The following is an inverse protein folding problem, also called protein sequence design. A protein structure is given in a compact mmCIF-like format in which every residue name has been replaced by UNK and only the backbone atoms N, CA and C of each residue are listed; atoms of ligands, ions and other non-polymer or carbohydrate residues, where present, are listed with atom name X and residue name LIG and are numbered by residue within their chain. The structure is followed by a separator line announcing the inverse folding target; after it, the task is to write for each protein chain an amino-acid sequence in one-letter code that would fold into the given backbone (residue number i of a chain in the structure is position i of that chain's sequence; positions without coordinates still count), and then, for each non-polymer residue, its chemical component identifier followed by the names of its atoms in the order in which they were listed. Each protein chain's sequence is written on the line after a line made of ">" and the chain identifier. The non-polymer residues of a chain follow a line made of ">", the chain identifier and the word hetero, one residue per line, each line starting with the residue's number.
data_IF_019948751910
#
_entry.id   IF_019948751910
#
_cell.length_a   1.000
_cell.length_b   1.000
_cell.length_c   1.000
_cell.angle_alpha   90.00
_cell.angle_beta   90.00
_cell.angle_gamma   90.00
#
_symmetry.space_group_name_H-M   'P 1'
#
loop_
_entity.id
_entity.type
_entity.pdbx_description
1 polymer ?
#
# COMPACT_ATOMS: atom_id res chain seq x y z
N UNK A 1 -13.35 31.34 -0.58
CA UNK A 1 -13.00 30.96 -1.62
C UNK A 1 -13.95 29.23 -1.03
N UNK A 2 -14.85 28.58 -0.92
CA UNK A 2 -15.13 27.54 -0.76
C UNK A 2 -14.05 26.26 -1.54
N UNK A 3 -13.68 25.79 -1.22
CA UNK A 3 -12.93 24.71 -1.29
C UNK A 3 -13.82 23.59 -2.05
N UNK A 4 -14.35 22.93 -3.45
CA UNK A 4 -15.39 22.59 -3.95
C UNK A 4 -14.88 20.61 -2.69
N UNK A 5 -15.70 20.52 -2.55
CA UNK A 5 -15.47 18.76 -1.80
C UNK A 5 -15.83 17.88 -3.02
N UNK A 6 -15.05 18.29 -4.08
CA UNK A 6 -14.92 16.96 -5.29
C UNK A 6 -15.01 15.92 -4.91
N UNK A 7 -16.39 14.77 -4.82
CA UNK A 7 -16.55 13.52 -4.34
C UNK A 7 -15.44 12.70 -4.84
N UNK A 8 -14.53 12.04 -4.60
CA UNK A 8 -13.21 11.57 -5.44
C UNK A 8 -14.11 10.04 -6.19
N UNK A 9 -13.96 9.97 -7.59
CA UNK A 9 -14.61 9.22 -8.34
C UNK A 9 -14.25 7.54 -7.90
N UNK A 10 -13.25 7.33 -6.90
CA UNK A 10 -13.71 6.04 -6.40
C UNK A 10 -14.60 5.78 -5.47
N UNK A 11 -15.65 6.50 -5.13
CA UNK A 11 -16.68 6.20 -4.55
C UNK A 11 -17.77 5.52 -5.39
N UNK A 12 -17.45 5.87 -6.38
CA UNK A 12 -18.91 5.90 -7.75
C UNK A 12 -18.78 3.97 -8.21
N UNK A 13 -17.89 3.20 -7.63
CA UNK A 13 -17.32 1.66 -7.93
C UNK A 13 -18.47 0.94 -7.09
N UNK A 14 -19.22 0.21 -7.73
CA UNK A 14 -20.71 -0.69 -6.94
C UNK A 14 -19.85 -1.28 -5.82
N UNK A 15 -20.08 -1.28 -4.58
CA UNK A 15 -19.79 -1.58 -3.28
C UNK A 15 -19.65 -2.94 -3.01
N UNK A 16 -20.49 -3.81 -3.48
CA UNK A 16 -20.69 -5.45 -3.64
C UNK A 16 -19.68 -5.86 -4.63
N UNK A 17 -18.84 -5.35 -5.82
CA UNK A 17 -17.86 -5.71 -6.29
C UNK A 17 -16.59 -5.55 -6.14
N UNK A 18 -16.26 -4.06 -5.61
CA UNK A 18 -15.07 -2.99 -5.35
C UNK A 18 -14.42 -4.07 -4.59
N UNK A 19 -13.28 -3.99 -4.82
CA UNK A 19 -11.91 -4.27 -4.14
C UNK A 19 -11.81 -4.02 -2.80
N UNK A 20 -11.60 -4.96 -1.86
CA UNK A 20 -11.58 -4.38 -0.48
C UNK A 20 -10.33 -2.76 -0.01
N UNK A 21 -9.71 -2.17 -0.81
CA UNK A 21 -9.06 -0.92 -0.79
C UNK A 21 -10.16 -0.08 -0.32
N UNK A 22 -10.85 -0.10 -2.23
CA UNK A 22 -11.53 0.55 -2.41
C UNK A 22 -12.96 0.79 -1.69
N UNK A 23 -13.24 -0.32 -0.85
CA UNK A 23 -14.74 -0.63 -0.07
C UNK A 23 -14.27 0.13 1.13
N UNK A 24 -12.92 0.68 1.68
CA UNK A 24 -12.11 0.86 2.68
C UNK A 24 -12.05 2.66 2.92
N UNK A 25 -11.73 2.56 1.30
CA UNK A 25 -11.87 4.34 1.02
C UNK A 25 -12.69 5.21 0.65
N UNK A 26 -14.16 4.21 0.51
CA UNK A 26 -15.78 4.69 0.63
C UNK A 26 -16.35 4.43 1.99
N UNK A 27 -15.38 4.08 2.66
CA UNK A 27 -15.78 4.34 3.75
C UNK A 27 -15.11 5.78 4.80
N UNK A 28 -14.35 5.84 4.05
CA UNK A 28 -13.68 7.24 4.32
C UNK A 28 -11.99 7.22 5.10
N UNK A 29 -11.86 5.38 4.87
CA UNK A 29 -10.49 5.55 5.74
C UNK A 29 -9.56 5.84 4.40
N UNK A 30 -8.11 6.38 4.90
CA UNK A 30 -7.44 6.87 4.36
C UNK A 30 -5.73 6.00 4.39
N UNK A 31 -5.61 5.31 5.25
CA UNK A 31 -4.33 4.52 5.51
C UNK A 31 -5.01 2.89 5.52
N UNK A 32 -4.48 2.46 4.10
CA UNK A 32 -5.17 1.13 3.54
C UNK A 32 -4.29 0.41 3.72
N UNK A 33 -3.33 0.16 4.58
CA UNK A 33 -1.58 -0.71 4.51
C UNK A 33 -1.67 -1.73 5.89
N UNK A 34 -1.54 -2.67 6.04
CA UNK A 34 -0.98 -3.64 6.96
C UNK A 34 -0.15 -2.96 8.22
N UNK A 35 -0.35 -2.82 9.33
CA UNK A 35 0.98 -2.13 9.75
C UNK A 35 0.77 -0.52 10.61
N UNK A 36 -0.04 -0.05 9.45
CA UNK A 36 -0.50 1.56 9.26
C UNK A 36 0.56 2.14 9.56
N UNK A 37 0.65 3.71 9.35
CA UNK A 37 1.62 4.98 9.12
C UNK A 37 2.37 4.53 9.87
N UNK A 38 2.46 4.24 10.92
CA UNK A 38 3.92 4.18 11.46
C UNK A 38 5.38 3.45 11.13
N UNK A 39 5.10 2.25 10.52
CA UNK A 39 5.29 1.36 9.88
C UNK A 39 6.35 1.75 8.33
N UNK A 40 5.22 2.57 7.51
CA UNK A 40 5.50 3.65 6.40
C UNK A 40 6.70 3.94 6.94
N UNK A 41 6.22 5.28 7.96
CA UNK A 41 7.45 6.68 8.51
C UNK A 41 8.28 5.68 8.99
N UNK A 42 8.61 4.42 9.50
CA UNK A 42 9.52 3.92 9.73
C UNK A 42 10.51 3.36 8.66
N UNK A 43 10.13 3.12 7.44
CA UNK A 43 10.54 2.55 6.30
C UNK A 43 11.06 4.08 5.39
N UNK A 44 10.60 4.68 5.36
CA UNK A 44 10.60 6.15 4.86
C UNK A 44 11.93 6.55 5.10
N UNK A 45 11.78 6.48 6.69
CA UNK A 45 12.74 6.94 7.47
C UNK A 45 14.41 6.63 7.53
N UNK A 46 14.13 5.36 7.09
CA UNK A 46 15.48 4.10 6.00
C UNK A 46 16.10 4.65 5.35
N UNK A 47 14.68 5.16 4.43
CA UNK A 47 15.31 5.16 2.62
C UNK A 47 16.10 6.62 2.45
N UNK A 48 15.85 7.38 3.55
CA UNK A 48 16.29 8.76 3.71
C UNK A 48 15.77 9.71 2.61
N UNK A 49 15.29 9.98 2.19
CA UNK A 49 14.47 10.63 1.19
C UNK A 49 14.78 12.07 0.49
N UNK A 50 15.34 12.60 1.59
CA UNK A 50 15.70 14.05 0.93
C UNK A 50 16.54 14.50 0.42
N UNK A 51 16.32 15.01 -0.57
CA UNK A 51 17.27 15.58 -1.94
C UNK A 51 17.03 14.41 -2.72
N UNK A 52 16.63 13.45 -2.61
CA UNK A 52 16.70 12.24 -3.77
C UNK A 52 15.69 12.32 -4.86
N UNK A 53 16.26 11.41 -6.03
CA UNK A 53 15.00 11.80 -7.16
C UNK A 53 14.30 9.68 -6.55
N UNK A 54 13.25 10.03 -6.06
CA UNK A 54 12.02 9.17 -5.71
C UNK A 54 10.84 9.04 -7.27
N UNK A 55 10.69 7.34 -6.96
CA UNK A 55 9.86 6.74 -7.60
C UNK A 55 9.04 5.53 -6.84
N UNK A 56 7.50 6.36 -6.59
CA UNK A 56 6.79 5.73 -6.09
C UNK A 56 5.87 4.82 -7.08
N UNK A 57 5.56 3.33 -6.89
CA UNK A 57 4.95 2.58 -7.54
C UNK A 57 3.52 2.34 -6.93
N UNK A 58 2.64 2.41 -7.88
CA UNK A 58 1.29 2.38 -7.01
C UNK A 58 0.78 3.10 -6.14
N UNK A 59 0.80 4.66 -6.12
CA UNK A 59 0.78 5.43 -5.06
C UNK A 59 -0.70 5.49 -4.51
N UNK A 60 -1.74 5.09 -5.67
CA UNK A 60 -3.56 4.55 -5.02
C UNK A 60 -3.78 6.34 -4.66
N UNK A 61 -4.55 5.91 -3.33
CA UNK A 61 -4.36 7.30 -2.81
C UNK A 61 -3.66 8.61 -1.94
N UNK A 62 -2.66 8.10 -2.51
CA UNK A 62 -1.53 9.63 -2.62
C UNK A 62 -0.97 9.65 -0.98
N UNK A 63 -1.19 8.81 0.22
CA UNK A 63 -0.79 9.25 1.24
C UNK A 63 0.51 8.37 1.72
N UNK A 64 1.01 7.81 1.06
CA UNK A 64 2.31 7.89 1.12
C UNK A 64 3.19 8.92 -0.25
N UNK A 65 3.00 9.22 -0.69
CA UNK A 65 3.27 10.61 -1.70
C UNK A 65 3.43 11.83 -0.70
N UNK A 66 2.15 11.88 0.27
CA UNK A 66 2.68 13.26 1.24
C UNK A 66 3.23 12.77 2.22
N UNK A 67 3.40 12.04 2.77
CA UNK A 67 5.02 11.45 3.54
C UNK A 67 5.82 11.78 2.60
N UNK A 68 6.18 11.53 1.50
CA UNK A 68 7.33 11.86 1.05
C UNK A 68 7.64 13.04 0.54
N UNK A 69 6.70 13.55 0.09
CA UNK A 69 7.09 15.17 0.12
C UNK A 69 7.49 15.81 1.06
N UNK A 70 6.93 15.36 2.32
CA UNK A 70 7.08 15.60 3.91
C UNK A 70 8.78 16.00 3.77
N UNK A 71 9.57 15.25 2.89
CA UNK A 71 10.88 14.50 3.13
C UNK A 71 12.10 16.01 2.40
N UNK A 72 10.87 16.41 1.34
CA UNK A 72 11.80 17.53 0.57
C UNK A 72 12.44 16.79 -0.68
N UNK A 73 11.71 15.86 -1.52
CA UNK A 73 12.74 15.22 -2.54
C UNK A 73 13.56 16.01 -3.49
N UNK A 74 14.31 15.42 -3.94
CA UNK A 74 14.89 16.52 -5.48
C UNK A 74 13.50 16.29 -6.78
N UNK A 75 12.87 15.18 -6.71
CA UNK A 75 12.10 15.07 -7.53
C UNK A 75 10.99 13.41 -7.15
N UNK A 76 9.57 13.68 -7.37
CA UNK A 76 9.11 12.46 -7.42
C UNK A 76 8.26 12.14 -8.29
N UNK A 77 8.60 11.24 -8.88
CA UNK A 77 7.65 10.66 -9.83
C UNK A 77 6.45 9.27 -9.06
N UNK A 78 5.01 9.11 -9.62
CA UNK A 78 4.31 8.35 -9.21
C UNK A 78 4.23 7.50 -10.76
N UNK A 79 3.50 6.40 -10.53
CA UNK A 79 3.07 5.10 -11.51
C UNK A 79 2.25 4.55 -11.33
N UNK A 80 0.80 4.62 -11.38
CA UNK A 80 -0.25 3.82 -11.33
C UNK A 80 -1.33 3.62 -12.28
N UNK A 81 -1.76 2.11 -12.46
CA UNK A 81 -2.52 1.83 -13.69
C UNK A 81 -4.13 2.47 -13.79
N UNK A 82 -4.18 3.04 -12.61
CA UNK A 82 -5.57 3.68 -12.06
C UNK A 82 -5.66 5.47 -12.82
N UNK A 83 -6.23 5.88 -13.86
CA UNK A 83 -6.40 7.04 -14.29
C UNK A 83 -6.63 7.81 -12.93
N UNK A 84 -7.76 7.27 -11.91
CA UNK A 84 -8.44 8.14 -11.20
C UNK A 84 -7.48 8.60 -10.14
N UNK A 85 -6.66 7.46 -10.14
CA UNK A 85 -5.47 7.63 -8.82
C UNK A 85 -4.23 8.45 -9.29
N UNK A 86 -4.09 8.62 -10.63
CA UNK A 86 -3.15 9.35 -11.33
C UNK A 86 -3.65 10.81 -11.03
N UNK A 87 -4.83 11.02 -11.71
CA UNK A 87 -5.13 12.48 -11.42
C UNK A 87 -5.70 12.95 -10.05
N UNK A 88 -6.04 12.05 -8.85
CA UNK A 88 -5.95 12.44 -7.70
C UNK A 88 -4.44 12.87 -7.17
N UNK A 89 -3.45 11.99 -7.14
CA UNK A 89 -2.14 11.61 -7.00
C UNK A 89 -1.61 13.10 -7.70
N UNK A 90 -1.77 13.48 -8.87
CA UNK A 90 -1.13 14.80 -9.40
C UNK A 90 -1.88 15.90 -8.30
N UNK A 91 -2.90 15.68 -8.35
CA UNK A 91 -3.67 16.90 -7.22
C UNK A 91 -2.34 17.38 -5.76
N UNK A 92 -1.87 16.32 -5.39
CA UNK A 92 -1.00 16.10 -4.54
C UNK A 92 -0.02 16.27 -4.75
N UNK A 93 0.67 16.58 -5.89
CA UNK A 93 2.29 15.78 -5.96
C UNK A 93 2.79 17.58 -6.86
N UNK A 94 1.83 18.01 -7.29
CA UNK A 94 2.42 18.65 -8.51
C UNK A 94 2.43 20.60 -8.03
N UNK A 95 1.44 20.66 -7.05
CA UNK A 95 1.95 21.97 -6.53
C UNK A 95 3.56 21.88 -5.35
N UNK A 96 4.08 20.54 -5.57
CA UNK A 96 5.61 20.44 -5.28
C UNK A 96 6.11 20.22 -5.91
N UNK A 97 6.11 19.89 -7.51
CA UNK A 97 6.90 19.78 -8.76
C UNK A 97 7.20 18.71 -8.99
N UNK A 98 6.23 17.58 -8.29
CA UNK A 98 6.08 15.80 -8.79
C UNK A 98 5.46 15.72 -9.74
N UNK A 99 5.32 14.44 -9.99
CA UNK A 99 4.17 14.08 -11.51
C UNK A 99 3.86 12.64 -10.84
N UNK A 100 2.73 12.11 -11.77
CA UNK A 100 2.12 11.01 -11.10
C UNK A 100 1.82 10.83 -12.85
N UNK A 101 1.55 9.36 -13.52
CA UNK A 101 2.00 8.64 -14.31
C UNK A 101 1.35 7.88 -14.77
N UNK A 102 0.11 7.72 -15.64
CA UNK A 102 -0.27 5.94 -15.97
C UNK A 102 0.50 5.55 -16.25
N UNK A 103 0.73 3.88 -16.02
CA UNK A 103 1.76 3.10 -15.94
C UNK A 103 1.47 1.97 -15.41
N UNK A 104 1.74 0.41 -15.83
CA UNK A 104 1.91 -0.81 -15.10
C UNK A 104 3.70 -0.70 -14.08
N UNK A 105 3.62 -0.84 -12.90
CA UNK A 105 4.55 -0.88 -12.44
C UNK A 105 5.93 -2.11 -12.44
N UNK A 106 5.18 -3.18 -13.93
CA UNK A 106 5.94 -3.96 -14.13
C UNK A 106 6.67 -3.49 -15.17
N UNK A 107 6.32 -2.71 -15.79
CA UNK A 107 6.85 -1.45 -17.17
C UNK A 107 6.47 -0.46 -17.11
N UNK A 108 7.03 0.54 -16.28
CA UNK A 108 7.18 2.09 -15.98
C UNK A 108 6.99 3.08 -16.84
N UNK A 109 7.71 2.42 -18.05
CA UNK A 109 8.55 2.94 -19.34
C UNK A 109 9.01 3.93 -18.94
N UNK A 110 10.02 4.49 -17.72
CA UNK A 110 10.80 5.17 -16.99
C UNK A 110 11.96 4.97 -17.48
N UNK A 111 13.14 5.83 -17.82
CA UNK A 111 14.27 5.26 -18.07
C UNK A 111 15.22 4.66 -17.41
N UNK A 112 16.40 3.80 -17.19
CA UNK A 112 17.09 3.37 -16.53
C UNK A 112 17.97 4.12 -15.34
N UNK A 113 18.45 3.80 -13.99
CA UNK A 113 18.49 4.34 -13.37
C UNK A 113 17.94 5.96 -13.06
N UNK A 114 16.86 6.52 -13.34
CA UNK A 114 16.54 7.81 -13.08
C UNK A 114 15.64 7.53 -11.04
N UNK A 115 16.21 6.50 -10.32
CA UNK A 115 15.66 6.84 -9.22
C UNK A 115 17.11 6.47 -8.08
N UNK A 116 17.21 7.65 -7.27
CA UNK A 116 17.63 6.58 -6.11
C UNK A 116 17.10 6.10 -4.86
N UNK A 117 15.70 6.17 -4.93
CA UNK A 117 14.99 5.65 -4.19
C UNK A 117 13.68 4.82 -5.13
N UNK A 118 13.18 3.57 -4.95
CA UNK A 118 11.67 3.32 -5.33
C UNK A 118 10.99 3.11 -4.03
N UNK A 119 9.51 3.21 -4.16
CA UNK A 119 9.05 2.74 -2.94
C UNK A 119 7.77 2.11 -3.41
N UNK A 120 7.50 0.85 -3.01
CA UNK A 120 5.98 0.64 -3.58
C UNK A 120 5.35 -0.06 -2.17
N UNK A 121 4.00 0.46 -1.72
CA UNK A 121 2.96 -0.21 -0.89
C UNK A 121 2.24 -0.71 -1.09
N UNK A 122 2.19 -2.10 -0.19
CA UNK A 122 0.69 -2.70 -0.40
C UNK A 122 -0.26 -2.91 -1.61
N UNK A 123 1.38 -3.54 -2.46
CA UNK A 123 0.47 -3.64 -4.12
C UNK A 123 1.62 -4.67 -4.49
N UNK A 124 2.20 -5.40 -3.88
CA UNK A 124 3.24 -6.93 -4.58
C UNK A 124 2.38 -7.58 -3.90
N UNK A 125 1.55 -7.64 -2.59
CA UNK A 125 1.13 -8.46 -1.67
C UNK A 125 -0.35 -9.38 -3.15
N UNK A 126 -0.85 -8.41 -3.67
CA UNK A 126 -2.09 -8.55 -4.90
C UNK A 126 -1.73 -9.41 -6.06
N UNK A 127 -0.15 -9.36 -6.57
CA UNK A 127 0.23 -9.88 -7.82
C UNK A 127 0.48 -11.37 -7.91
N UNK A 128 0.86 -12.32 -8.53
CA UNK A 128 1.05 -13.36 -8.49
C UNK A 128 2.93 -13.72 -8.43
N UNK A 129 3.31 -14.41 -8.16
CA UNK A 129 4.65 -14.65 -8.02
C UNK A 129 5.25 -14.60 -8.92
N UNK A 130 4.73 -14.41 -10.56
CA UNK A 130 5.54 -14.07 -11.77
C UNK A 130 5.35 -12.27 -11.64
N UNK A 131 3.98 -11.93 -11.66
CA UNK A 131 3.75 -10.18 -11.23
C UNK A 131 4.72 -9.86 -9.96
N UNK A 132 4.95 -10.73 -9.22
CA UNK A 132 5.87 -9.91 -8.09
C UNK A 132 7.27 -9.62 -8.52
N UNK A 133 8.04 -10.66 -9.12
CA UNK A 133 9.00 -10.69 -9.98
C UNK A 133 9.44 -9.85 -10.95
N UNK A 134 8.28 -9.68 -11.56
CA UNK A 134 8.60 -8.65 -12.87
C UNK A 134 9.12 -7.04 -12.56
N UNK A 135 7.84 -6.67 -11.19
CA UNK A 135 7.74 -5.56 -10.81
C UNK A 135 9.13 -5.25 -9.64
N UNK A 136 9.95 -6.20 -9.02
CA UNK A 136 10.63 -6.46 -8.04
C UNK A 136 11.76 -6.02 -9.19
N UNK A 137 12.33 -6.36 -10.64
CA UNK A 137 12.95 -6.51 -11.67
C UNK A 137 12.86 -4.95 -12.15
N UNK A 138 11.45 -4.30 -12.15
CA UNK A 138 11.34 -3.03 -12.73
C UNK A 138 11.89 -2.07 -12.00
N UNK A 139 11.89 -2.30 -10.99
CA UNK A 139 12.39 -1.66 -9.26
C UNK A 139 13.75 -1.57 -9.76
N UNK A 140 14.17 -2.76 -9.37
CA UNK A 140 15.84 -2.74 -9.69
C UNK A 140 16.94 -1.77 -10.82
N UNK A 141 15.47 -2.04 -12.32
CA UNK A 141 16.26 -1.13 -13.61
C UNK A 141 16.25 0.62 -13.39
N UNK A 142 14.76 0.57 -12.56
CA UNK A 142 14.92 2.64 -12.01
C UNK A 142 15.95 2.48 -11.13
N UNK A 143 16.87 1.87 -10.43
CA UNK A 143 17.32 2.28 -9.25
C UNK A 143 18.91 2.40 -9.61
N UNK A 144 19.17 3.87 -9.28
CA UNK A 144 21.01 3.67 -10.04
C UNK A 144 21.63 2.78 -9.05
N UNK A 145 23.15 2.43 -9.39
CA UNK A 145 23.64 1.63 -8.46
C UNK A 145 23.61 2.30 -6.95
N UNK A 146 23.69 1.19 -5.69
CA UNK A 146 23.46 1.87 -4.61
C UNK A 146 22.22 2.52 -4.26
N UNK A 147 20.93 2.46 -5.29
CA UNK A 147 20.02 3.36 -4.97
C UNK A 147 19.01 2.23 -3.70
N UNK A 148 18.11 2.38 -3.41
CA UNK A 148 16.93 1.63 -2.21
C UNK A 148 15.72 1.34 -2.84
N UNK A 149 15.38 0.05 -2.40
CA UNK A 149 14.00 -0.22 -2.72
C UNK A 149 13.15 -0.54 -1.48
N UNK A 150 12.17 0.43 -0.79
CA UNK A 150 11.32 0.18 0.03
C UNK A 150 10.04 -0.21 -0.19
N UNK A 151 9.96 -1.51 0.51
CA UNK A 151 8.21 -1.72 0.15
C UNK A 151 7.82 -2.09 1.85
N UNK A 152 6.42 -2.05 1.89
CA UNK A 152 5.52 -2.24 3.02
C UNK A 152 4.35 -3.10 2.54
N UNK A 153 4.35 -4.06 3.16
CA UNK A 153 2.97 -5.24 2.37
C UNK A 153 2.49 -5.78 3.20
N UNK A 154 1.53 -6.94 3.04
CA UNK A 154 0.93 -7.77 3.95
C UNK A 154 2.38 -9.03 3.87
N UNK A 155 2.44 -9.53 5.62
CA UNK A 155 3.47 -10.82 5.71
C UNK A 155 2.21 -11.39 6.51
N UNK A 156 2.50 -13.05 6.34
CA UNK A 156 2.50 -14.21 7.08
C UNK A 156 3.46 -14.33 8.46
N UNK A 157 2.91 -15.00 9.17
CA UNK A 157 3.55 -15.40 10.32
C UNK A 157 2.98 -16.24 11.48
N UNK A 158 4.20 -17.56 12.00
CA UNK A 158 5.39 -17.07 11.84
C UNK A 158 6.15 -17.73 10.48
N UNK A 159 7.72 -17.14 10.53
CA UNK A 159 7.82 -17.77 9.17
C UNK A 159 8.03 -18.98 8.77
N UNK A 160 7.59 -20.26 9.77
CA UNK A 160 7.53 -21.85 9.57
C UNK A 160 5.78 -22.15 9.77
N UNK A 161 5.51 -21.44 9.49
CA UNK A 161 3.71 -21.49 8.88
C UNK A 161 3.51 -22.66 8.42
N UNK A 162 2.36 -23.43 8.45
CA UNK A 162 2.35 -24.60 7.65
C UNK A 162 1.59 -23.99 6.15
N UNK A 163 2.64 -24.24 5.41
CA UNK A 163 1.82 -23.93 3.97
C UNK A 163 0.36 -24.25 3.59
N UNK A 164 -0.25 -25.19 3.93
CA UNK A 164 -1.80 -25.46 3.96
C UNK A 164 -2.71 -24.70 4.61
N UNK A 165 -2.44 -24.03 6.00
CA UNK A 165 -2.69 -23.08 6.64
C UNK A 165 -2.51 -21.70 6.14
N UNK A 166 -1.26 -21.70 5.20
CA UNK A 166 -0.80 -19.84 4.75
C UNK A 166 -2.11 -19.83 3.40
N UNK A 167 -1.95 -20.69 2.59
CA UNK A 167 -2.89 -20.92 1.28
C UNK A 167 -4.15 -20.74 2.25
N UNK A 168 -5.00 -21.26 3.16
CA UNK A 168 -6.26 -20.95 3.38
C UNK A 168 -6.29 -19.56 3.83
N UNK A 169 -5.11 -19.15 4.84
CA UNK A 169 -5.53 -17.88 4.95
C UNK A 169 -5.63 -16.85 3.40
N UNK A 170 -4.72 -17.42 2.66
CA UNK A 170 -4.55 -16.59 1.56
C UNK A 170 -6.24 -16.73 0.69
N UNK A 171 -6.48 -17.24 0.72
CA UNK A 171 -7.85 -17.55 -0.12
C UNK A 171 -9.07 -16.83 0.86
N UNK A 172 -8.78 -17.20 2.30
CA UNK A 172 -10.09 -16.29 2.94
C UNK A 172 -9.75 -15.02 2.76
N UNK A 173 -8.37 -14.32 2.71
CA UNK A 173 -8.58 -12.78 2.46
C UNK A 173 -8.96 -12.78 0.98
N UNK A 174 -8.61 -13.32 0.46
CA UNK A 174 -8.92 -12.95 -1.32
C UNK A 174 -10.92 -13.38 -1.40
N UNK A 175 -11.31 -14.11 -0.65
CA UNK A 175 -12.62 -13.95 -0.63
C UNK A 175 -13.30 -12.75 0.36
N UNK A 176 -12.72 -12.01 1.43
CA UNK A 176 -13.02 -10.97 2.17
C UNK A 176 -12.99 -9.73 1.35
N UNK A 177 -11.87 -9.54 0.42
CA UNK A 177 -10.95 -8.30 -0.09
C UNK A 177 -11.59 -8.48 -1.31
N UNK A 178 -11.86 -9.25 -1.85
CA UNK A 178 -12.02 -9.51 -3.34
C UNK A 178 -10.71 -9.09 -4.48
N UNK A 179 -10.00 -9.64 -3.79
CA UNK A 179 -8.58 -9.49 -4.80
C UNK A 179 -7.80 -10.46 -4.56
N UNK A 180 -7.21 -11.07 -5.01
CA UNK A 180 -6.01 -11.96 -4.57
C UNK A 180 -4.68 -11.41 -3.79
N UNK A 181 -5.09 -11.92 -2.94
CA UNK A 181 -4.13 -11.88 -2.04
C UNK A 181 -2.97 -12.97 -1.47
N UNK A 182 -1.68 -12.96 -1.55
CA UNK A 182 -0.69 -13.97 -1.90
C UNK A 182 0.26 -13.51 -1.08
N UNK A 183 0.27 -13.11 0.46
CA UNK A 183 1.14 -13.09 1.36
C UNK A 183 1.90 -13.63 1.41
N UNK A 184 3.46 -13.59 1.46
CA UNK A 184 4.20 -13.91 1.83
C UNK A 184 5.14 -14.29 3.44
N UNK A 185 5.82 -15.14 3.76
CA UNK A 185 6.28 -14.49 5.07
C UNK A 185 7.33 -13.89 5.33
N UNK A 186 7.70 -13.39 6.47
CA UNK A 186 9.25 -12.39 6.43
C UNK A 186 10.33 -13.03 5.44
N UNK A 187 10.43 -14.27 6.02
CA UNK A 187 11.43 -15.02 5.79
C UNK A 187 11.53 -14.97 3.76
N UNK A 188 10.49 -14.83 3.08
CA UNK A 188 10.10 -15.34 2.20
C UNK A 188 10.14 -14.39 1.19
N UNK A 189 9.73 -12.74 1.81
CA UNK A 189 9.71 -11.61 1.08
C UNK A 189 11.49 -10.94 1.17
N UNK A 190 12.16 -11.70 2.03
CA UNK A 190 13.58 -11.09 2.02
C UNK A 190 14.21 -12.17 0.78
N UNK A 191 13.92 -13.68 1.06
CA UNK A 191 14.78 -14.67 -0.29
C UNK A 191 14.09 -13.60 -1.79
N UNK A 192 13.22 -13.37 -1.81
CA UNK A 192 12.56 -12.84 -3.07
C UNK A 192 13.27 -11.91 -3.43
N UNK A 193 13.49 -10.63 -2.32
CA UNK A 193 14.72 -9.23 -3.31
C UNK A 193 15.80 -9.96 -3.42
N UNK A 194 16.52 -10.81 -2.30
CA UNK A 194 17.57 -11.26 -2.51
C UNK A 194 17.80 -12.27 -3.75
N UNK A 195 17.21 -12.95 -4.32
CA UNK A 195 17.16 -13.97 -5.80
C UNK A 195 17.42 -12.90 -6.81
N UNK A 196 16.12 -11.39 -6.57
CA UNK A 196 16.33 -9.91 -8.01
C UNK A 196 17.85 -9.31 -7.44
N UNK A 197 18.77 -9.64 -6.82
CA UNK A 197 20.27 -9.07 -6.32
C UNK A 197 19.83 -7.82 -5.81
N UNK A 198 19.20 -7.61 -4.65
CA UNK A 198 18.84 -7.03 -3.81
C UNK A 198 19.27 -7.34 -2.37
N UNK A 199 20.11 -6.53 -1.41
CA UNK A 199 20.36 -6.97 -0.06
C UNK A 199 19.65 -6.18 0.75
N UNK A 200 18.72 -6.74 1.77
CA UNK A 200 18.00 -6.68 2.56
C UNK A 200 18.71 -6.30 3.84
N UNK A 201 18.72 -4.73 3.92
CA UNK A 201 19.51 -4.28 5.08
C UNK A 201 18.91 -3.72 6.05
N UNK A 202 17.55 -4.01 6.33
CA UNK A 202 16.46 -3.36 7.54
C UNK A 202 15.24 -4.03 7.24
N UNK A 203 14.46 -4.92 8.71
CA UNK A 203 13.28 -5.32 8.53
C UNK A 203 12.72 -5.25 9.19
N UNK A 204 11.07 -4.37 9.61
CA UNK A 204 10.48 -4.44 10.72
C UNK A 204 8.66 -4.63 10.68
N UNK A 205 8.05 -5.33 11.44
CA UNK A 205 6.96 -6.20 11.55
C UNK A 205 6.39 -5.01 12.17
N UNK A 206 5.31 -4.60 12.27
CA UNK A 206 3.79 -4.66 13.06
C UNK A 206 2.48 -5.55 12.89
N UNK A 207 1.64 -5.45 13.85
CA UNK A 207 0.62 -6.45 14.16
C UNK A 207 -0.52 -5.89 12.68
N UNK A 208 -1.19 -7.31 12.36
CA UNK A 208 -2.41 -6.98 11.31
C UNK A 208 -3.35 -6.02 12.03
N UNK A 209 -3.42 -4.61 11.94
CA UNK A 209 -4.41 -4.03 13.51
C UNK A 209 -5.92 -2.90 12.33
N UNK A 210 -5.50 -3.17 10.75
CA UNK A 210 -6.31 -2.72 10.03
C UNK A 210 -7.65 -1.89 10.08
N UNK A 211 -8.46 -2.79 10.68
CA UNK A 211 -9.75 -2.46 11.36
C UNK A 211 -9.78 -2.37 12.74
N UNK A 212 -8.87 -2.30 13.75
CA UNK A 212 -8.84 -1.89 14.92
C UNK A 212 -9.32 -1.00 15.11
N UNK A 213 -9.94 -0.62 16.29
CA UNK A 213 -10.32 1.09 16.52
C UNK A 213 -9.12 1.89 17.25
N UNK A 214 -8.55 1.54 17.91
CA UNK A 214 -6.80 2.12 18.17
C UNK A 214 -6.46 2.70 17.01
N UNK A 215 -6.23 1.44 16.32
CA UNK A 215 -4.87 1.80 15.10
C UNK A 215 -6.24 2.53 14.32
N UNK A 216 -7.46 2.79 14.05
CA UNK A 216 -7.93 4.09 12.99
C UNK A 216 -7.81 5.06 13.50
N UNK A 217 -8.06 5.40 15.41
CA UNK A 217 -8.02 6.45 15.82
C UNK A 217 -6.48 7.07 15.46
N UNK A 218 -5.52 6.10 15.93
CA UNK A 218 -4.03 6.77 15.03
C UNK A 218 -3.68 6.86 13.55
N UNK A 219 -4.44 6.22 12.97
CA UNK A 219 -3.96 6.77 11.47
C UNK A 219 -5.07 7.36 11.05
N UNK A 220 -6.38 7.96 11.39
CA UNK A 220 -7.35 8.94 10.87
C UNK A 220 -7.62 9.68 11.57
N UNK A 221 -6.88 10.02 12.95
CA UNK A 221 -7.87 10.75 13.84
C UNK A 221 -9.34 10.82 13.85
N UNK A 222 -9.36 11.66 15.23
CA UNK A 222 -10.96 11.66 15.65
C UNK A 222 -11.95 11.96 14.73
N UNK A 223 -11.62 12.81 13.86
CA UNK A 223 -12.59 13.42 12.67
C UNK A 223 -12.60 12.07 11.49
N UNK A 224 -11.60 11.57 11.28
CA UNK A 224 -11.57 11.07 10.05
C UNK A 224 -12.23 9.11 10.84
N UNK A 225 -12.16 9.30 12.00
CA UNK A 225 -13.08 7.81 12.76
C UNK A 225 -14.52 8.18 12.72
N UNK A 226 -14.99 9.29 12.97
CA UNK A 226 -16.39 9.90 13.24
C UNK A 226 -16.97 9.82 11.87
N UNK A 227 -15.89 10.32 10.80
CA UNK A 227 -16.58 10.27 9.38
C UNK A 227 -16.66 8.80 8.70
N UNK A 228 -15.87 7.78 9.10
CA UNK A 228 -15.84 6.55 8.98
C UNK A 228 -17.25 5.72 9.43
N UNK A 229 -17.37 6.38 11.03
CA UNK A 229 -18.62 5.70 11.75
C UNK A 229 -19.90 6.30 10.54
N UNK A 230 -20.11 7.86 10.21
CA UNK A 230 -20.96 7.98 9.63
C UNK A 230 -21.67 7.35 8.51
N UNK A 231 -20.41 7.41 7.60
CA UNK A 231 -20.24 6.27 6.36
C UNK A 231 -21.21 5.05 6.46
N UNK A 232 -20.67 4.11 7.72
CA UNK A 232 -21.16 2.67 7.71
C UNK A 232 -22.55 2.80 8.47
N UNK A 233 -23.04 4.00 9.10
CA UNK A 233 -24.00 4.37 9.47
C UNK A 233 -25.31 4.28 8.32
N UNK A 234 -25.01 5.20 7.10
CA UNK A 234 -25.24 5.90 6.09
C UNK A 234 -25.41 4.51 4.61
N UNK A 235 -24.65 3.85 4.85
CA UNK A 235 -24.38 2.63 3.63
C UNK A 235 -24.59 1.52 4.57
N UNK A 236 -25.72 0.46 4.35
CA UNK A 236 -25.70 -0.82 5.18
C UNK A 236 -24.99 -1.58 4.46
N UNK A 237 -24.64 -1.78 2.88
CA UNK A 237 -23.83 -2.42 2.52
C UNK A 237 -22.77 -2.04 2.56
N UNK A 238 -22.01 -1.21 2.49
CA UNK A 238 -20.90 -0.55 2.69
C UNK A 238 -20.18 -1.14 4.43
N UNK A 239 -21.36 -1.56 5.25
CA UNK A 239 -21.04 -1.84 6.76
C UNK A 239 -20.91 -3.24 6.67
N UNK A 240 -21.76 -3.78 5.39
CA UNK A 240 -21.61 -5.15 6.03
C UNK A 240 -20.01 -5.63 5.41
N UNK A 241 -19.92 -5.05 3.86
CA UNK A 241 -18.17 -5.47 3.54
C UNK A 241 -17.70 -5.12 4.44
N UNK A 242 -17.41 -4.20 5.13
CA UNK A 242 -15.99 -3.69 6.09
C UNK A 242 -16.45 -4.56 7.36
N UNK A 243 -17.29 -4.89 7.97
CA UNK A 243 -17.50 -5.64 8.58
C UNK A 243 -17.12 -7.56 8.51
N UNK A 244 -17.38 -8.13 7.09
CA UNK A 244 -16.40 -9.00 7.07
C UNK A 244 -15.11 -9.19 6.58
N UNK A 245 -14.82 -8.02 6.21
CA UNK A 245 -13.59 -7.83 6.16
C UNK A 245 -12.67 -8.56 7.25
N UNK A 246 -13.23 -7.12 8.61
CA UNK A 246 -12.78 -7.10 9.63
C UNK A 246 -13.32 -8.65 10.70
N UNK A 247 -14.17 -9.41 10.51
CA UNK A 247 -14.24 -10.71 11.13
C UNK A 247 -12.86 -11.41 10.11
N UNK A 248 -12.97 -11.46 8.92
CA UNK A 248 -12.01 -12.17 8.30
C UNK A 248 -10.06 -11.76 9.40
N UNK A 249 -9.75 -10.30 9.02
CA UNK A 249 -8.58 -10.01 9.80
C UNK A 249 -8.35 -10.42 11.49
N UNK A 250 -9.96 -10.17 12.24
CA UNK A 250 -9.33 -10.61 13.50
C UNK A 250 -9.09 -11.97 13.45
N UNK A 251 -10.00 -12.76 12.68
CA UNK A 251 -9.75 -14.45 12.95
C UNK A 251 -8.33 -14.87 12.04
N UNK A 252 -7.65 -14.28 11.85
CA UNK A 252 -6.29 -14.85 11.24
C UNK A 252 -5.22 -13.68 11.97
N UNK A 253 -5.56 -13.01 12.75
CA UNK A 253 -4.76 -11.87 13.18
C UNK A 253 -3.10 -12.03 14.30
N UNK A 254 -3.07 -13.46 14.23
CA UNK A 254 -2.06 -13.92 14.83
C UNK A 254 -1.48 -14.58 13.70
N UNK A 255 -1.97 -14.65 13.00
CA UNK A 255 -0.91 -15.30 11.49
C UNK A 255 -0.67 -13.99 10.57
N UNK A 256 -0.90 -12.93 10.44
CA UNK A 256 -0.65 -11.72 9.52
C UNK A 256 0.36 -10.44 10.88
N UNK A 257 1.01 -10.19 9.49
CA UNK A 257 1.65 -8.73 9.81
C UNK A 257 1.57 -8.17 8.84
N UNK A 258 1.87 -6.47 9.26
CA UNK A 258 2.39 -6.04 8.05
C UNK A 258 4.19 -5.94 8.37
N UNK A 259 4.62 -6.13 7.23
CA UNK A 259 5.96 -6.07 6.75
C UNK A 259 6.66 -4.95 6.60
N UNK A 260 7.97 -4.25 6.22
CA UNK A 260 8.51 -3.25 6.13
C UNK A 260 9.87 -3.33 5.61
N UNK A 261 10.67 -3.44 4.67
CA UNK A 261 12.08 -3.50 4.17
C UNK A 261 12.59 -2.65 3.32
#
# INVERSE_FOLDING_TARGET
>A
MKASNGSLSFTNRPTATAPGHWVLAQAGKRVLRPGGLQLTRAMLGRCSLGGKEVVELAPGLGRTAREILKTHPRSYTGVDQDTTAVAHVNRIVEPAGGVCRQGDAAATGLEDGVAETVIGEAMLTMQSPRGKSEIIKEAVRLLRPGGTYGIHELALTPDDIDPEVGTDISRSLARAIHVNARPLTVAQWRELFTEHGLTVEWTSTAPMALLKLGRNLADEGVLGVARIAKNLVMKPELRRRVLAMRKNFIEHADSLCGVAL
#
